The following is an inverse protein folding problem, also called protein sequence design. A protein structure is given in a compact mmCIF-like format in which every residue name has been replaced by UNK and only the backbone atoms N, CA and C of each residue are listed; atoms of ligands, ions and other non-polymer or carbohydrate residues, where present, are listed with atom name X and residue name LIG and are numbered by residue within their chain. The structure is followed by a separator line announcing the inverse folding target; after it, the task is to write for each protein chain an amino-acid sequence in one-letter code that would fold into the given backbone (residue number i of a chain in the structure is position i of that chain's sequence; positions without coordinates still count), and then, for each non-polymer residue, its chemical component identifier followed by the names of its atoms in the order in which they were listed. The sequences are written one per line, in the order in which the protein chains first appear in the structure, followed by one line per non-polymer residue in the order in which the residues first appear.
data_IF_802879082179
#
_entry.id   IF_802879082179
#
_cell.length_a   1.000
_cell.length_b   1.000
_cell.length_c   1.000
_cell.angle_alpha   90.00
_cell.angle_beta   90.00
_cell.angle_gamma   90.00
#
_symmetry.space_group_name_H-M   'P 1'
#
loop_
_entity.id
_entity.type
_entity.pdbx_description
1 polymer ?
#
# COMPACT_ATOMS: atom_id res chain seq x y z
N UNK A 1 -6.32 -3.23 -5.60
CA UNK A 1 -4.96 -3.68 -5.61
C UNK A 1 -3.95 -3.01 -6.28
N UNK A 2 -3.18 -2.22 -5.79
CA UNK A 2 -2.07 -2.22 -6.03
C UNK A 2 -0.69 -2.38 -6.02
N UNK A 3 0.37 -2.79 -7.08
CA UNK A 3 1.62 -3.80 -6.35
C UNK A 3 2.63 -3.03 -7.01
N UNK A 4 2.37 -2.17 -7.89
CA UNK A 4 3.45 -1.50 -8.64
C UNK A 4 3.05 -0.04 -9.24
N UNK A 5 3.69 0.61 -9.39
CA UNK A 5 3.35 2.27 -10.18
C UNK A 5 3.90 2.75 -11.57
N UNK A 6 5.05 1.68 -11.98
CA UNK A 6 5.52 2.16 -12.88
C UNK A 6 6.44 3.35 -13.22
N UNK A 7 6.36 4.00 -11.75
CA UNK A 7 6.89 5.92 -12.25
C UNK A 7 5.41 6.53 -11.91
N UNK A 8 4.08 6.36 -11.99
CA UNK A 8 2.95 6.74 -12.15
C UNK A 8 2.03 6.68 -11.13
N UNK A 9 2.82 6.64 -10.07
CA UNK A 9 2.02 6.81 -8.62
C UNK A 9 0.68 7.17 -8.68
N UNK A 10 0.75 8.62 -8.18
CA UNK A 10 -0.30 9.30 -8.42
C UNK A 10 -1.36 9.23 -9.42
N UNK A 11 -1.38 9.43 -10.84
CA UNK A 11 -2.10 9.16 -11.68
C UNK A 11 -2.71 7.54 -11.44
N UNK A 12 -2.30 6.54 -10.73
CA UNK A 12 -3.00 5.19 -10.84
C UNK A 12 -3.69 5.63 -9.37
N UNK A 13 -3.33 6.33 -8.69
CA UNK A 13 -4.12 6.55 -7.40
C UNK A 13 -5.34 7.08 -7.64
N UNK A 14 -5.62 8.53 -8.43
CA UNK A 14 -6.59 9.04 -9.28
C UNK A 14 -7.33 8.14 -9.95
N UNK A 15 -6.68 7.71 -10.90
CA UNK A 15 -7.72 6.57 -11.43
C UNK A 15 -8.28 5.90 -10.67
N UNK A 16 -7.81 4.94 -9.83
CA UNK A 16 -8.31 3.75 -8.64
C UNK A 16 -9.21 4.43 -8.30
N UNK A 17 -9.01 5.77 -7.20
CA UNK A 17 -10.61 6.61 -6.63
C UNK A 17 -11.33 6.86 -7.63
N UNK A 18 -11.47 6.84 -9.07
CA UNK A 18 -12.48 7.36 -9.59
C UNK A 18 -13.01 6.24 -10.31
N UNK A 19 -12.67 5.20 -10.14
CA UNK A 19 -13.30 3.98 -10.69
C UNK A 19 -13.77 2.93 -9.33
N UNK A 20 -13.55 3.67 -7.98
CA UNK A 20 -14.14 2.66 -6.89
C UNK A 20 -15.63 2.85 -6.94
N UNK A 21 -16.09 2.59 -6.38
CA UNK A 21 -17.84 2.66 -5.90
C UNK A 21 -17.66 3.34 -4.99
N UNK A 22 -18.60 3.69 -4.28
CA UNK A 22 -18.83 4.51 -3.05
C UNK A 22 -18.56 3.48 -1.68
N UNK A 23 -18.01 3.43 -0.34
CA UNK A 23 -17.19 2.79 0.27
C UNK A 23 -16.17 1.64 -0.26
N UNK A 24 -16.01 1.57 -1.34
CA UNK A 24 -14.69 0.79 -2.31
C UNK A 24 -13.83 1.18 -1.85
N UNK A 25 -12.88 0.42 -1.14
CA UNK A 25 -11.60 0.27 -0.51
C UNK A 25 -10.36 0.20 -1.53
N UNK A 26 -9.65 1.45 -1.56
CA UNK A 26 -7.88 1.43 -2.52
C UNK A 26 -6.83 0.65 -1.58
N UNK A 27 -6.33 -0.55 -2.01
CA UNK A 27 -4.95 -1.28 -0.90
C UNK A 27 -3.97 -1.04 -1.90
N UNK A 28 -2.78 -0.17 -1.09
CA UNK A 28 -1.69 -0.41 -2.43
C UNK A 28 -0.67 -1.06 -1.29
N UNK A 29 0.81 -1.49 -1.49
CA UNK A 29 1.92 -1.79 -1.15
C UNK A 29 3.00 -1.38 -0.93
N UNK A 30 3.81 -0.96 -0.96
CA UNK A 30 4.96 -0.40 -0.92
C UNK A 30 6.07 -0.91 -0.17
N UNK A 31 7.77 -1.08 -0.91
CA UNK A 31 8.73 -1.30 -0.19
C UNK A 31 9.58 -0.05 0.00
N UNK A 32 9.67 0.86 -0.98
CA UNK A 32 10.46 2.07 -0.94
C UNK A 32 9.56 3.04 -0.06
N UNK A 33 10.40 3.63 0.62
CA UNK A 33 9.58 4.78 1.73
C UNK A 33 9.31 6.29 1.20
N UNK A 34 9.63 6.23 -0.19
CA UNK A 34 9.55 7.07 -0.87
C UNK A 34 8.07 7.13 -1.47
N UNK A 35 8.07 6.29 -2.04
CA UNK A 35 6.46 5.63 -2.60
C UNK A 35 5.52 5.83 -1.67
N UNK A 36 6.13 5.13 -0.64
CA UNK A 36 4.97 5.46 0.38
C UNK A 36 4.33 6.83 0.97
N UNK A 37 5.63 8.07 1.21
CA UNK A 37 5.38 9.10 1.25
C UNK A 37 4.83 9.69 0.39
N UNK A 38 4.56 9.59 -1.05
CA UNK A 38 4.18 9.89 -1.97
C UNK A 38 2.36 9.91 -2.10
N UNK A 39 2.55 8.35 -1.92
CA UNK A 39 0.86 8.13 -1.76
C UNK A 39 0.10 8.58 -0.66
N UNK A 40 1.08 8.55 0.80
CA UNK A 40 0.36 9.01 2.02
C UNK A 40 -0.11 10.79 1.48
N UNK A 41 1.06 11.24 1.08
CA UNK A 41 0.67 12.82 0.46
C UNK A 41 -0.17 13.12 -0.47
N UNK A 42 -0.17 12.04 -1.32
CA UNK A 42 -1.20 12.43 -2.49
C UNK A 42 -2.68 11.99 -2.14
N UNK A 43 -2.82 10.99 -1.15
CA UNK A 43 -3.98 10.58 -0.71
C UNK A 43 -4.52 11.69 0.29
N UNK A 44 -3.91 12.60 0.65
CA UNK A 44 -4.69 13.44 1.60
C UNK A 44 -4.95 15.03 0.73
N UNK A 45 -4.21 14.94 -0.25
CA UNK A 45 -4.63 16.08 -1.16
C UNK A 45 -5.68 15.81 -2.19
N UNK A 46 -6.22 14.48 -2.28
CA UNK A 46 -7.51 13.97 -2.56
C UNK A 46 -8.37 13.79 -1.86
N UNK A 47 -7.99 14.50 -0.39
CA UNK A 47 -9.53 14.82 0.68
C UNK A 47 -9.71 13.32 1.23
N UNK A 48 -8.82 12.27 1.10
CA UNK A 48 -8.90 11.10 1.65
C UNK A 48 -8.68 11.29 3.32
N UNK A 49 -9.33 11.33 4.35
CA UNK A 49 -8.93 11.65 5.71
C UNK A 49 -8.52 10.06 6.43
N UNK A 50 -9.17 9.03 5.95
CA UNK A 50 -8.57 8.27 6.84
C UNK A 50 -8.04 6.73 5.85
N UNK A 51 -6.76 7.08 6.72
CA UNK A 51 -5.40 5.76 5.93
C UNK A 51 -5.43 5.10 6.76
N UNK A 52 -5.35 3.39 6.43
CA UNK A 52 -4.42 2.52 7.50
C UNK A 52 -3.23 2.44 7.07
N UNK A 53 -2.18 2.42 7.67
CA UNK A 53 -1.04 1.89 7.46
C UNK A 53 -0.12 1.05 8.11
N UNK A 54 0.27 -0.40 7.83
CA UNK A 54 0.63 -0.97 7.92
C UNK A 54 2.30 -1.82 7.83
N UNK A 55 3.14 -1.91 8.48
CA UNK A 55 4.53 -2.38 8.45
C UNK A 55 4.45 -3.93 8.15
N UNK A 56 4.63 -4.72 7.22
CA UNK A 56 4.64 -6.63 7.31
C UNK A 56 6.20 -6.33 7.44
N UNK A 57 6.85 -7.21 8.32
CA UNK A 57 7.89 -8.09 8.02
C UNK A 57 7.56 -9.41 8.44
N UNK A 58 8.35 -10.01 7.73
CA UNK A 58 8.20 -11.57 6.66
C UNK A 58 9.16 -12.36 6.99
N UNK A 59 9.22 -13.42 7.69
CA UNK A 59 10.58 -14.62 7.05
C UNK A 59 10.00 -15.59 7.07
N UNK A 60 11.14 -16.58 5.87
CA UNK A 60 10.47 -18.02 6.13
C UNK A 60 11.74 -18.89 6.42
N UNK A 61 11.27 -19.64 7.38
CA UNK A 61 12.27 -20.45 7.43
C UNK A 61 13.14 -21.07 6.74
N UNK A 62 14.53 -21.36 6.18
CA UNK A 62 15.40 -21.55 5.69
C UNK A 62 16.95 -22.58 6.05
N UNK A 63 17.32 -23.40 5.22
CA UNK A 63 18.51 -24.21 5.61
C UNK A 63 19.37 -23.05 5.59
N UNK A 64 20.63 -22.86 6.29
CA UNK A 64 22.11 -21.91 5.98
C UNK A 64 23.31 -22.74 6.95
N UNK A 65 24.25 -23.54 5.69
CA UNK A 65 24.71 -25.04 6.11
C UNK A 65 24.58 -25.92 6.84
N UNK A 66 24.90 -26.04 8.29
CA UNK A 66 24.05 -27.48 8.89
C UNK A 66 23.00 -27.72 9.83
N UNK A 67 23.01 -25.54 9.68
CA UNK A 67 21.86 -25.31 10.32
C UNK A 67 20.23 -24.59 10.07
N UNK A 68 19.54 -24.07 10.54
CA UNK A 68 18.08 -23.32 10.09
C UNK A 68 17.86 -22.42 10.42
N UNK A 69 17.89 -20.75 9.78
CA UNK A 69 17.61 -19.58 10.10
C UNK A 69 16.39 -19.27 9.42
N UNK A 70 16.16 -17.94 9.43
CA UNK A 70 14.30 -17.63 9.12
C UNK A 70 15.58 -16.42 7.96
N UNK A 71 15.15 -16.66 6.89
CA UNK A 71 15.22 -15.78 5.40
C UNK A 71 14.10 -14.77 6.07
N UNK A 72 14.71 -13.48 6.04
CA UNK A 72 14.06 -12.34 5.68
C UNK A 72 13.16 -11.90 4.78
N UNK A 73 12.33 -11.69 4.20
CA UNK A 73 11.88 -10.96 2.93
C UNK A 73 11.74 -9.31 3.39
N UNK A 74 11.90 -8.73 2.53
CA UNK A 74 11.82 -7.47 2.44
C UNK A 74 10.54 -6.66 3.15
N UNK A 75 10.82 -5.89 3.87
CA UNK A 75 9.75 -5.51 4.55
C UNK A 75 9.04 -4.45 3.68
N UNK A 76 7.76 -4.77 4.17
CA UNK A 76 6.34 -3.78 3.07
C UNK A 76 5.29 -3.41 3.77
N UNK A 77 5.20 -1.94 3.26
CA UNK A 77 4.24 -0.87 3.86
C UNK A 77 2.62 -1.34 3.40
N UNK A 78 1.64 -1.62 4.21
CA UNK A 78 0.78 -1.64 3.10
C UNK A 78 -0.39 -0.84 4.00
N UNK A 79 -0.69 -0.13 2.66
CA UNK A 79 -1.76 1.15 3.11
C UNK A 79 -3.08 0.83 2.34
N UNK A 80 -4.15 0.97 2.92
CA UNK A 80 -5.26 0.75 2.79
C UNK A 80 -6.13 2.54 3.18
N UNK A 81 -7.65 2.99 2.31
CA UNK A 81 -8.06 3.89 2.18
C UNK A 81 -9.42 3.36 1.40
N UNK A 82 -10.67 4.04 1.83
CA UNK A 82 -11.97 4.08 1.35
C UNK A 82 -12.37 5.48 1.07
N UNK A 83 -13.04 4.91 -0.26
CA UNK A 83 -13.51 6.25 -1.25
C UNK A 83 -14.81 6.26 -0.01
N UNK A 84 -15.28 8.02 -0.13
CA UNK A 84 -15.95 8.31 0.91
C UNK A 84 -17.80 7.75 0.40
N UNK A 85 -18.36 7.39 1.17
CA UNK A 85 -19.51 6.88 1.55
C UNK A 85 -20.52 7.81 0.60
N UNK A 86 -21.64 7.70 -0.31
CA UNK A 86 -22.36 8.37 -1.02
C UNK A 86 -23.82 8.03 0.36
N UNK A 87 -23.82 9.26 1.00
CA UNK A 87 -24.87 9.49 2.07
C UNK A 87 -26.13 9.80 1.05
N UNK A 88 -26.73 8.99 0.40
CA UNK A 88 -27.96 9.01 -0.29
C UNK A 88 -29.14 9.41 0.42
#
# INVERSE_FOLDING_TARGET
FMGGSGGHLTALIDWSLAQLHPGGRLVMTFILQENLHSALGHLRQCGIPEVDCQQLAVSTLATLGSGHYFKPHNPVFVIACQKEENHG
#
